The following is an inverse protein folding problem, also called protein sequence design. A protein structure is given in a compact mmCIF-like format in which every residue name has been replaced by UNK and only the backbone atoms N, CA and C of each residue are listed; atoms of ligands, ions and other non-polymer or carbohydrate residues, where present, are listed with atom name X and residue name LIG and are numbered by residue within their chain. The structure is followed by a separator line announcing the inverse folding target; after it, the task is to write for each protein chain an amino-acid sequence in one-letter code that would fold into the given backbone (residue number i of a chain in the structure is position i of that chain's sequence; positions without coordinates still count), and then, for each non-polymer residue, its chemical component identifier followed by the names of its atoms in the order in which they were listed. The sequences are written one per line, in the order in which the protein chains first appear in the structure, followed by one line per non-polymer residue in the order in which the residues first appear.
data_IF_274159819179
#
_entry.id   IF_274159819179
#
_cell.length_a   1.000
_cell.length_b   1.000
_cell.length_c   1.000
_cell.angle_alpha   90.00
_cell.angle_beta   90.00
_cell.angle_gamma   90.00
#
_symmetry.space_group_name_H-M   'P 1'
#
loop_
_entity.id
_entity.type
_entity.pdbx_description
1 polymer ?
#
# COMPACT_ATOMS: atom_id res chain seq x y z
N UNK A 1 37.38 -4.64 27.39
CA UNK A 1 35.79 -4.30 27.86
C UNK A 1 35.54 -4.06 26.07
N UNK A 2 34.50 -5.46 26.07
CA UNK A 2 33.79 -5.32 24.42
C UNK A 2 32.68 -4.47 24.58
N UNK A 3 33.14 -3.75 23.05
CA UNK A 3 32.33 -2.74 22.65
C UNK A 3 31.07 -3.46 21.30
N UNK A 4 29.91 -3.22 22.17
CA UNK A 4 28.85 -4.18 21.14
C UNK A 4 28.61 -3.26 20.23
N UNK A 5 29.24 -3.88 19.18
CA UNK A 5 28.82 -3.83 17.66
C UNK A 5 27.55 -3.96 17.71
N UNK A 6 26.29 -2.80 17.31
CA UNK A 6 24.97 -3.44 17.51
C UNK A 6 24.84 -3.60 16.19
N UNK A 7 24.52 -5.09 15.74
CA UNK A 7 24.39 -5.82 14.45
C UNK A 7 23.48 -5.01 13.63
N UNK A 8 23.51 -4.58 12.44
CA UNK A 8 22.60 -4.23 11.68
C UNK A 8 21.08 -5.18 11.42
N UNK A 9 19.72 -4.39 11.65
CA UNK A 9 18.76 -5.21 11.06
C UNK A 9 18.49 -5.89 10.27
N UNK A 10 18.32 -7.73 9.67
CA UNK A 10 18.43 -7.52 8.62
C UNK A 10 17.39 -7.37 7.45
N UNK A 11 17.15 -7.34 5.94
CA UNK A 11 16.46 -6.74 5.32
C UNK A 11 15.02 -8.05 6.10
N UNK A 12 14.99 -8.81 5.95
CA UNK A 12 14.07 -9.69 6.53
C UNK A 12 13.46 -9.74 7.79
N UNK A 13 14.46 -9.20 8.83
CA UNK A 13 13.83 -8.86 9.90
C UNK A 13 12.68 -7.52 10.14
N UNK A 14 13.50 -6.56 9.03
CA UNK A 14 12.39 -5.25 9.13
C UNK A 14 10.99 -5.50 8.00
N UNK A 15 11.36 -6.75 6.97
CA UNK A 15 9.88 -6.82 6.37
C UNK A 15 9.26 -7.55 7.17
N UNK A 16 9.28 -8.60 8.70
CA UNK A 16 8.59 -9.63 8.86
C UNK A 16 7.09 -9.18 9.36
N UNK A 17 7.17 -8.07 10.03
CA UNK A 17 5.65 -7.15 10.36
C UNK A 17 4.97 -7.17 9.05
N UNK A 18 6.03 -6.59 8.00
CA UNK A 18 5.16 -5.72 6.29
C UNK A 18 4.45 -6.93 6.01
N UNK A 19 5.14 -8.33 5.75
CA UNK A 19 5.18 -9.54 5.35
C UNK A 19 3.30 -9.88 5.83
N UNK A 20 3.60 -9.91 7.06
CA UNK A 20 1.99 -10.50 7.96
C UNK A 20 1.43 -9.27 7.54
N UNK A 21 0.98 -8.04 7.85
CA UNK A 21 0.62 -7.39 7.77
C UNK A 21 -0.62 -7.22 6.03
N UNK A 22 -0.11 -7.09 5.22
CA UNK A 22 -0.55 -6.92 3.54
C UNK A 22 -1.37 -6.11 3.44
N UNK A 23 -2.04 -5.22 4.21
CA UNK A 23 -3.10 -4.26 3.49
C UNK A 23 -2.74 -3.00 4.45
N UNK A 24 -2.43 -1.91 3.56
CA UNK A 24 -2.64 -0.55 4.62
C UNK A 24 -3.50 0.53 4.19
N UNK A 25 -3.59 1.90 4.20
CA UNK A 25 -3.87 2.65 3.81
C UNK A 25 -3.13 3.59 3.25
N UNK A 26 -3.56 4.02 1.84
CA UNK A 26 -2.57 5.61 1.90
C UNK A 26 -3.18 6.77 1.76
N UNK A 27 -2.19 7.63 2.26
CA UNK A 27 -3.28 9.20 2.28
C UNK A 27 -2.48 10.30 1.55
N UNK A 28 -3.87 10.89 1.07
CA UNK A 28 -3.32 12.01 0.00
C UNK A 28 -4.19 13.16 0.55
N UNK A 29 -3.36 13.95 1.03
CA UNK A 29 -4.25 15.15 1.36
C UNK A 29 -3.10 16.33 1.76
N UNK A 30 -3.69 17.37 1.34
CA UNK A 30 -2.75 19.20 1.24
C UNK A 30 -3.55 19.81 0.21
N UNK A 31 -2.93 20.79 0.67
CA UNK A 31 -3.59 22.48 -0.26
C UNK A 31 -4.35 21.91 -1.66
N UNK A 32 -3.90 20.84 -2.42
CA UNK A 32 -4.52 20.68 -3.70
C UNK A 32 -5.62 19.98 -3.49
N UNK A 33 -5.91 19.48 -2.31
CA UNK A 33 -7.90 19.20 -2.02
C UNK A 33 -8.07 20.90 -2.15
N UNK A 34 -8.19 21.82 -1.77
CA UNK A 34 -8.96 22.97 -2.06
C UNK A 34 -9.22 23.35 -3.41
N UNK A 35 -8.49 22.86 -4.16
CA UNK A 35 -8.76 23.09 -5.75
C UNK A 35 -9.65 22.06 -6.30
N UNK A 36 -9.45 20.70 -5.96
CA UNK A 36 -10.57 19.51 -5.21
C UNK A 36 -10.44 18.53 -7.38
N UNK A 37 -9.47 18.48 -7.68
CA UNK A 37 -9.01 18.24 -9.02
C UNK A 37 -7.83 17.81 -9.06
N UNK A 38 -7.29 16.75 -8.28
CA UNK A 38 -6.06 16.33 -8.14
C UNK A 38 -5.17 17.02 -8.00
N UNK A 39 -3.92 16.43 -6.71
CA UNK A 39 -2.45 16.65 -7.05
C UNK A 39 -1.39 17.17 -7.58
N UNK A 40 -1.67 16.49 -9.01
CA UNK A 40 -0.98 16.85 -10.16
C UNK A 40 -1.43 18.68 -10.38
N UNK A 41 -2.23 18.98 -9.87
CA UNK A 41 -3.29 20.44 -10.30
C UNK A 41 -2.16 21.60 -10.44
N UNK A 42 -1.13 21.94 -9.62
CA UNK A 42 -0.10 23.18 -9.49
C UNK A 42 0.79 22.79 -11.22
N UNK A 43 1.27 21.43 -11.28
CA UNK A 43 1.84 21.42 -12.22
C UNK A 43 1.34 21.32 -14.00
N UNK A 44 0.29 20.76 -13.61
CA UNK A 44 -0.78 20.33 -14.95
C UNK A 44 -1.60 21.80 -16.04
N UNK A 45 -1.82 22.58 -14.59
CA UNK A 45 -2.45 23.98 -14.89
C UNK A 45 -1.65 25.00 -15.14
N UNK A 46 -0.14 25.09 -15.17
CA UNK A 46 1.15 25.50 -14.66
C UNK A 46 0.66 26.43 -13.77
N UNK A 47 0.19 26.48 -12.58
CA UNK A 47 -0.18 27.43 -11.80
C UNK A 47 1.14 28.19 -11.11
N UNK A 48 1.32 29.14 -11.03
CA UNK A 48 2.68 29.70 -10.44
C UNK A 48 2.67 29.80 -8.74
N UNK A 49 3.72 29.04 -8.55
CA UNK A 49 4.43 28.79 -7.35
C UNK A 49 4.17 29.71 -6.29
N UNK A 50 4.10 31.36 -6.87
CA UNK A 50 3.88 32.10 -5.94
C UNK A 50 2.09 32.66 -6.01
N UNK A 51 1.38 31.98 -6.63
CA UNK A 51 0.06 31.74 -6.93
C UNK A 51 -0.58 30.64 -6.06
N UNK A 52 0.07 29.35 -5.82
CA UNK A 52 -0.31 28.08 -5.74
C UNK A 52 -0.22 28.42 -3.94
N UNK A 53 1.34 29.28 -3.66
CA UNK A 53 1.22 29.28 -2.27
C UNK A 53 0.11 29.88 -1.40
N UNK A 54 -0.70 30.75 -1.88
CA UNK A 54 -1.66 31.88 -1.66
C UNK A 54 -2.64 30.83 -0.63
N UNK A 55 -2.91 29.31 -1.69
CA UNK A 55 -3.60 28.27 -0.60
C UNK A 55 -3.74 28.00 0.84
N UNK A 56 -2.40 28.17 1.19
CA UNK A 56 -2.12 28.20 2.30
C UNK A 56 -2.86 28.97 3.62
N UNK A 57 -3.25 30.39 2.95
CA UNK A 57 -3.70 31.13 4.19
C UNK A 57 -4.75 31.04 4.39
N UNK A 58 -5.94 29.85 3.35
CA UNK A 58 -7.37 29.12 3.47
C UNK A 58 -7.39 27.92 3.78
N UNK A 59 -6.18 27.57 3.51
CA UNK A 59 -6.54 26.06 4.31
C UNK A 59 -6.23 25.56 5.72
N UNK A 60 -7.99 25.29 6.33
CA UNK A 60 -7.87 25.37 7.47
C UNK A 60 -9.28 24.25 7.88
N UNK A 61 -8.51 23.08 8.15
CA UNK A 61 -9.27 21.68 7.81
C UNK A 61 -9.75 21.74 9.43
N UNK A 62 -11.13 22.39 9.57
CA UNK A 62 -11.98 22.83 10.80
C UNK A 62 -12.54 21.03 11.37
N UNK A 63 -12.38 20.21 10.74
CA UNK A 63 -13.21 18.72 10.58
C UNK A 63 -11.80 18.08 10.44
N UNK A 64 -10.87 18.12 10.53
CA UNK A 64 -9.62 16.81 10.93
C UNK A 64 -9.88 16.38 12.25
N UNK A 65 -9.70 15.22 12.13
CA UNK A 65 -10.03 14.06 12.63
C UNK A 65 -9.09 12.94 12.28
N UNK A 66 -7.64 12.69 12.65
CA UNK A 66 -7.00 11.99 12.61
C UNK A 66 -7.68 10.26 13.05
N UNK A 67 -8.17 10.25 14.20
CA UNK A 67 -8.72 9.19 14.65
C UNK A 67 -9.92 8.58 14.19
N UNK A 68 -10.65 9.45 13.27
CA UNK A 68 -11.39 8.87 12.43
C UNK A 68 -11.00 8.24 11.13
N UNK A 69 -10.33 8.72 10.88
CA UNK A 69 -9.58 8.15 9.59
C UNK A 69 -8.65 6.67 10.09
N UNK A 70 -7.99 6.73 11.28
CA UNK A 70 -7.19 5.71 11.18
C UNK A 70 -8.26 4.46 12.07
N UNK A 71 -9.18 5.10 12.62
CA UNK A 71 -10.51 4.21 12.92
C UNK A 71 -10.74 3.14 12.23
N UNK A 72 -11.30 4.06 10.71
CA UNK A 72 -11.87 3.44 9.98
C UNK A 72 -10.90 2.31 8.94
N UNK A 73 -9.56 2.80 8.77
CA UNK A 73 -8.58 1.95 8.59
C UNK A 73 -8.52 0.78 8.93
N UNK A 74 -8.29 1.11 10.34
CA UNK A 74 -8.51 -0.56 11.47
C UNK A 74 -9.83 -1.07 11.15
N UNK A 75 -10.57 -0.51 11.12
CA UNK A 75 -12.49 -1.41 10.66
C UNK A 75 -12.23 -2.13 9.61
N UNK A 76 -11.15 -1.69 8.58
CA UNK A 76 -11.26 -1.93 7.38
C UNK A 76 -10.59 -2.87 7.35
N UNK A 77 -9.74 -3.81 8.38
CA UNK A 77 -8.33 -4.69 8.53
C UNK A 77 -7.18 -4.59 8.15
N UNK A 78 -6.98 -3.03 7.45
CA UNK A 78 -5.57 -1.97 7.66
C UNK A 78 -4.78 -2.41 8.99
N UNK A 79 -3.47 -2.80 8.55
CA UNK A 79 -2.15 -2.42 10.00
C UNK A 79 -1.17 -2.23 9.60
N UNK A 80 -1.41 -0.89 8.84
CA UNK A 80 -0.43 0.41 8.91
C UNK A 80 -1.20 1.54 7.90
N UNK A 81 -0.61 2.60 7.92
CA UNK A 81 -0.94 3.82 6.89
C UNK A 81 0.22 4.67 6.80
N UNK A 82 0.40 5.33 5.25
CA UNK A 82 1.26 6.13 4.68
C UNK A 82 0.59 7.66 4.49
N UNK A 83 0.69 8.42 5.14
CA UNK A 83 0.22 9.69 4.87
C UNK A 83 1.79 10.38 3.93
N UNK A 84 1.18 11.32 3.50
CA UNK A 84 1.65 12.36 2.52
C UNK A 84 2.01 13.73 3.15
N UNK A 85 3.29 13.33 3.93
CA UNK A 85 3.94 14.97 4.79
C UNK A 85 4.22 15.36 4.01
N UNK A 86 4.88 16.02 2.60
CA UNK A 86 4.85 16.65 2.01
C UNK A 86 4.84 15.83 0.49
N UNK A 87 3.75 16.48 -0.27
CA UNK A 87 3.97 15.77 -1.87
C UNK A 87 4.51 17.05 -2.42
N UNK A 88 4.84 16.97 -4.14
CA UNK A 88 5.25 17.69 -4.95
C UNK A 88 5.18 19.13 -4.91
N UNK A 89 3.67 19.82 -4.58
CA UNK A 89 3.82 21.15 -4.20
C UNK A 89 4.57 21.70 -3.28
N UNK A 90 5.40 20.86 -2.70
CA UNK A 90 6.07 21.39 -1.13
C UNK A 90 5.66 21.93 -0.04
N UNK A 91 4.53 21.71 -0.02
CA UNK A 91 3.49 22.08 1.51
C UNK A 91 3.85 21.00 2.30
N UNK A 92 4.53 21.40 3.46
CA UNK A 92 4.65 20.20 4.27
C UNK A 92 3.27 20.74 5.58
N UNK A 93 2.86 19.27 5.72
CA UNK A 93 1.80 18.59 6.59
C UNK A 93 2.35 18.78 7.97
N UNK A 94 3.51 19.18 8.37
CA UNK A 94 4.34 19.50 9.62
C UNK A 94 5.53 20.15 9.61
N UNK A 95 5.65 20.82 10.73
CA UNK A 95 6.72 22.03 11.65
C UNK A 95 7.89 21.71 11.12
N UNK A 96 8.64 21.78 9.81
CA UNK A 96 9.80 21.92 8.96
C UNK A 96 10.64 22.87 9.48
N UNK A 97 11.93 23.23 10.49
CA UNK A 97 13.14 24.27 10.25
C UNK A 97 13.02 24.55 8.36
N UNK A 98 13.21 23.83 7.42
CA UNK A 98 13.86 23.83 6.61
C UNK A 98 13.09 24.68 5.48
N UNK A 99 11.71 24.88 6.05
CA UNK A 99 10.70 25.52 4.85
C UNK A 99 9.90 26.28 5.82
N UNK A 100 9.49 27.45 5.06
CA UNK A 100 8.18 28.47 6.10
C UNK A 100 7.04 28.05 5.61
N UNK A 101 7.08 27.04 4.39
CA UNK A 101 5.44 26.44 3.52
C UNK A 101 4.83 25.39 4.52
N UNK A 102 4.68 25.49 5.09
CA UNK A 102 4.21 24.85 6.17
C UNK A 102 3.08 24.53 6.91
N UNK A 103 2.03 23.69 7.37
CA UNK A 103 0.54 23.90 7.86
C UNK A 103 0.32 24.35 9.55
N UNK A 104 2.00 24.59 10.39
CA UNK A 104 2.03 24.96 11.33
C UNK A 104 2.08 26.26 11.14
N UNK A 105 3.30 27.06 10.32
CA UNK A 105 3.43 28.65 9.84
C UNK A 105 2.27 29.21 8.95
N UNK A 106 1.12 28.50 8.21
CA UNK A 106 0.29 28.81 7.81
C UNK A 106 -1.25 28.78 8.94
N UNK A 107 -1.98 29.21 7.44
CA UNK A 107 -3.67 29.48 8.40
C UNK A 107 -3.82 28.13 9.16
N UNK A 108 -3.79 26.98 8.81
CA UNK A 108 -3.86 25.56 9.52
C UNK A 108 -3.60 25.87 11.09
N UNK A 109 -2.18 26.18 11.26
CA UNK A 109 -1.75 26.36 12.84
C UNK A 109 -1.72 24.91 13.59
N UNK A 110 -1.52 23.91 12.70
CA UNK A 110 -1.18 22.36 13.45
C UNK A 110 -0.10 21.93 12.51
N UNK A 111 0.03 20.77 13.29
CA UNK A 111 1.54 19.63 12.63
C UNK A 111 0.36 18.20 12.52
N UNK A 112 0.19 18.38 11.85
CA UNK A 112 -0.89 17.11 11.05
C UNK A 112 -0.37 15.52 11.20
N UNK A 113 0.86 16.32 10.89
CA UNK A 113 1.97 14.61 11.01
C UNK A 113 1.99 13.88 12.49
N UNK A 114 2.52 14.88 13.36
CA UNK A 114 2.48 15.01 14.79
C UNK A 114 0.86 14.10 15.09
N UNK A 115 -0.10 14.80 14.94
CA UNK A 115 -1.36 14.23 15.17
C UNK A 115 -2.08 12.54 14.46
N UNK A 116 -1.28 12.79 13.27
CA UNK A 116 -1.56 11.28 12.19
C UNK A 116 -0.95 9.90 12.89
N UNK A 117 0.33 10.23 13.26
CA UNK A 117 1.23 9.43 14.05
C UNK A 117 0.57 8.83 15.10
N UNK A 118 0.04 9.85 16.51
CA UNK A 118 -0.09 9.67 17.35
C UNK A 118 -1.68 8.88 17.20
N UNK A 119 -2.39 9.00 16.06
CA UNK A 119 -3.52 8.21 15.91
C UNK A 119 -3.52 6.85 15.35
N UNK A 120 -1.85 6.54 14.66
CA UNK A 120 -2.04 5.48 13.91
C UNK A 120 -1.48 4.48 15.05
N UNK A 121 -0.51 4.77 16.30
CA UNK A 121 -0.25 4.59 17.58
C UNK A 121 -1.11 3.89 18.30
N UNK A 122 -2.47 4.60 18.60
CA UNK A 122 -3.76 4.65 19.26
C UNK A 122 -4.67 3.19 18.61
N UNK A 123 -4.38 3.75 17.39
CA UNK A 123 -5.21 2.26 16.34
C UNK A 123 -4.05 1.21 16.81
N UNK A 124 -3.16 1.54 17.11
CA UNK A 124 -2.45 -0.03 16.77
C UNK A 124 -2.10 -0.18 14.96
N UNK A 125 -1.35 0.77 14.23
CA UNK A 125 -1.13 0.63 13.24
C UNK A 125 0.27 0.82 13.01
N UNK A 126 0.67 0.63 12.03
CA UNK A 126 2.71 0.92 11.97
C UNK A 126 2.41 1.81 11.16
N UNK A 127 3.41 3.02 11.17
CA UNK A 127 3.34 4.38 11.05
C UNK A 127 4.07 4.69 9.43
N UNK A 128 3.57 5.10 8.48
CA UNK A 128 4.26 5.14 7.25
C UNK A 128 4.36 6.54 7.09
N UNK A 129 5.22 7.28 6.57
CA UNK A 129 5.24 8.80 5.77
C UNK A 129 5.73 8.40 4.69
N UNK A 130 4.82 9.23 3.79
CA UNK A 130 4.91 9.60 2.22
C UNK A 130 6.26 11.02 2.61
N UNK A 131 7.10 10.76 1.21
CA UNK A 131 7.90 12.08 1.22
C UNK A 131 8.30 12.25 -0.52
N UNK A 132 7.66 13.16 -0.72
CA UNK A 132 8.12 13.50 -2.26
C UNK A 132 9.87 14.71 -2.01
N UNK A 133 10.75 13.62 -2.99
CA UNK A 133 12.27 14.33 -2.85
C UNK A 133 11.73 15.59 -4.04
N UNK A 134 11.03 15.82 -5.09
CA UNK A 134 10.64 17.03 -5.62
C UNK A 134 10.21 17.89 -5.30
N UNK A 135 10.39 18.90 -5.42
CA UNK A 135 9.27 20.82 -5.21
C UNK A 135 9.25 21.00 -6.08
N UNK A 136 8.06 21.54 -6.69
CA UNK A 136 7.75 21.63 -7.59
C UNK A 136 7.85 24.14 -7.77
N UNK A 137 8.25 24.19 -6.32
CA UNK A 137 8.79 25.34 -5.98
C UNK A 137 9.92 25.94 -6.45
N UNK A 138 10.87 25.19 -6.60
CA UNK A 138 12.34 24.70 -7.19
C UNK A 138 12.63 24.71 -8.74
N UNK A 139 13.26 25.99 -9.24
CA UNK A 139 13.22 26.17 -10.83
C UNK A 139 14.38 25.19 -10.68
N UNK A 140 15.34 24.96 -10.05
CA UNK A 140 16.32 23.72 -10.05
C UNK A 140 15.96 22.07 -11.18
N UNK A 141 14.70 22.28 -10.10
CA UNK A 141 13.87 21.04 -10.54
C UNK A 141 13.67 20.56 -11.81
N UNK A 142 13.07 21.55 -12.67
CA UNK A 142 12.22 21.51 -13.87
C UNK A 142 13.99 22.11 -15.12
N UNK A 143 14.83 22.53 -14.73
CA UNK A 143 16.32 23.39 -15.35
C UNK A 143 17.25 23.28 -14.39
N UNK A 144 18.21 22.47 -13.89
CA UNK A 144 19.15 22.03 -13.17
C UNK A 144 20.56 22.87 -13.39
N UNK A 145 20.76 22.83 -15.12
CA UNK A 145 21.75 23.43 -15.66
C UNK A 145 21.89 24.80 -15.73
N UNK A 146 20.69 25.41 -15.66
CA UNK A 146 20.12 26.94 -15.57
C UNK A 146 20.34 27.54 -14.05
N UNK A 147 19.80 26.62 -13.15
CA UNK A 147 19.60 26.53 -11.50
C UNK A 147 20.25 25.73 -10.86
N UNK A 148 21.57 25.82 -11.33
CA UNK A 148 22.42 24.63 -10.48
C UNK A 148 21.74 24.76 -8.58
N UNK A 149 22.34 25.83 -7.90
CA UNK A 149 22.41 26.42 -6.86
C UNK A 149 20.52 25.77 -6.51
N UNK A 150 19.74 25.98 -7.19
CA UNK A 150 18.42 25.91 -7.14
C UNK A 150 17.89 24.31 -6.53
N UNK A 151 18.36 23.48 -7.41
CA UNK A 151 18.66 22.25 -7.55
C UNK A 151 19.34 22.01 -5.97
N UNK A 152 19.90 22.18 -6.02
CA UNK A 152 21.06 21.71 -4.50
C UNK A 152 20.41 22.32 -3.31
N UNK A 153 19.56 23.04 -3.30
CA UNK A 153 19.12 23.83 -2.15
C UNK A 153 17.38 22.82 -2.30
N UNK A 154 17.28 22.11 -2.75
CA UNK A 154 15.76 21.39 -3.23
C UNK A 154 16.20 19.91 -2.64
N UNK A 155 17.55 19.53 -2.83
CA UNK A 155 17.91 18.45 -1.91
C UNK A 155 18.95 18.40 -0.61
N UNK A 156 18.90 19.41 -0.65
CA UNK A 156 19.78 19.78 1.16
C UNK A 156 18.14 20.07 1.87
N UNK A 157 16.95 20.73 1.08
CA UNK A 157 15.67 20.65 2.05
C UNK A 157 15.27 19.18 2.33
N UNK A 158 15.69 18.29 0.72
CA UNK A 158 14.70 17.01 1.30
C UNK A 158 15.74 16.02 2.14
N UNK A 159 17.09 16.19 2.17
CA UNK A 159 17.60 15.53 3.67
C UNK A 159 17.59 16.26 4.98
N UNK A 160 17.31 17.18 4.99
CA UNK A 160 16.80 17.96 6.53
C UNK A 160 15.70 17.79 6.72
N UNK A 161 14.53 17.72 5.53
CA UNK A 161 12.97 17.67 6.43
C UNK A 161 13.20 16.00 6.38
N UNK A 162 13.47 15.10 5.58
CA UNK A 162 13.79 13.30 6.18
C UNK A 162 14.06 13.37 7.58
N UNK A 163 15.06 13.89 8.03
CA UNK A 163 15.91 13.84 9.28
C UNK A 163 14.77 14.69 10.27
N UNK A 164 14.28 15.35 9.88
CA UNK A 164 13.23 16.03 10.86
C UNK A 164 12.20 14.93 11.52
N UNK A 165 11.61 14.20 10.65
CA UNK A 165 10.63 13.61 10.09
C UNK A 165 11.03 12.38 11.11
N UNK A 166 12.27 11.87 10.92
CA UNK A 166 12.22 10.54 11.51
C UNK A 166 12.95 10.85 13.26
N UNK A 167 13.34 12.00 13.52
CA UNK A 167 13.82 12.87 14.75
C UNK A 167 12.53 13.35 15.63
N UNK A 168 11.96 13.67 15.23
CA UNK A 168 10.82 14.65 15.60
C UNK A 168 9.53 13.69 16.31
N UNK A 169 9.16 12.57 15.33
CA UNK A 169 7.76 11.91 15.67
C UNK A 169 8.15 10.60 16.50
N UNK A 170 9.08 10.11 17.21
CA UNK A 170 9.40 8.90 17.66
C UNK A 170 9.26 8.27 16.47
N UNK A 171 9.04 6.33 16.62
CA UNK A 171 9.35 5.54 15.44
C UNK A 171 8.41 5.59 14.58
N UNK A 172 9.24 5.24 13.29
CA UNK A 172 8.60 5.36 12.20
C UNK A 172 8.86 3.84 11.26
N UNK A 173 7.56 3.49 10.93
CA UNK A 173 8.00 1.39 10.35
C UNK A 173 7.82 1.49 8.83
N UNK A 174 7.82 2.94 8.12
CA UNK A 174 7.91 3.41 6.19
C UNK A 174 8.10 4.60 6.25
N UNK A 175 8.95 5.31 5.33
CA UNK A 175 9.76 5.77 4.39
C UNK A 175 9.45 5.72 3.11
N UNK A 176 8.07 6.27 2.72
CA UNK A 176 7.91 5.99 1.22
C UNK A 176 8.15 7.49 0.16
N UNK A 177 9.49 7.05 -0.32
CA UNK A 177 9.71 8.25 -1.14
C UNK A 177 8.74 8.31 -2.64
N UNK A 178 8.89 9.55 -2.93
CA UNK A 178 8.38 9.72 -4.45
C UNK A 178 8.85 10.67 -5.01
N UNK A 179 8.51 10.74 -6.49
CA UNK A 179 8.94 12.19 -7.11
C UNK A 179 10.64 12.03 -7.15
N UNK A 180 11.19 11.21 -7.35
CA UNK A 180 12.93 10.81 -7.72
C UNK A 180 13.35 10.87 -9.08
N UNK A 181 12.11 11.10 -10.10
CA UNK A 181 12.46 11.34 -11.28
C UNK A 181 12.95 12.73 -11.33
N UNK A 182 13.85 13.14 -12.33
CA UNK A 182 14.24 14.41 -12.73
C UNK A 182 14.03 14.87 -14.20
N UNK A 183 13.98 16.02 -14.78
CA UNK A 183 13.45 16.03 -16.13
C UNK A 183 14.72 16.13 -16.81
N UNK A 184 15.14 15.62 -17.92
CA UNK A 184 15.81 15.44 -19.32
C UNK A 184 17.58 14.45 -18.44
N UNK A 185 17.09 13.62 -17.02
CA UNK A 185 18.12 12.74 -16.65
C UNK A 185 17.55 10.97 -16.56
N UNK A 186 18.49 10.48 -17.24
CA UNK A 186 18.54 8.90 -16.76
C UNK A 186 18.16 8.21 -15.50
N UNK A 187 17.72 7.31 -15.70
CA UNK A 187 17.15 6.98 -14.28
C UNK A 187 17.85 6.23 -13.40
N UNK A 188 19.60 6.37 -14.41
CA UNK A 188 20.56 5.51 -13.44
C UNK A 188 21.66 6.76 -12.91
N UNK A 189 20.81 8.04 -13.28
CA UNK A 189 21.77 9.00 -12.12
C UNK A 189 20.49 9.51 -11.03
N UNK A 190 19.52 9.01 -10.77
CA UNK A 190 18.87 9.79 -9.88
C UNK A 190 19.09 9.39 -8.61
N UNK A 191 19.53 8.14 -8.28
CA UNK A 191 20.23 8.23 -6.94
C UNK A 191 21.47 8.78 -6.59
N UNK A 192 22.52 9.25 -7.53
CA UNK A 192 23.47 10.35 -7.20
C UNK A 192 23.03 11.57 -7.25
N UNK A 193 21.98 11.77 -7.81
CA UNK A 193 21.38 14.01 -8.37
C UNK A 193 20.75 13.87 -6.81
N UNK A 194 20.21 12.96 -6.80
CA UNK A 194 19.28 13.01 -4.76
C UNK A 194 20.50 12.43 -3.56
N UNK A 195 21.60 11.92 -3.90
CA UNK A 195 22.47 11.66 -2.83
C UNK A 195 21.89 10.62 -2.21
N UNK A 196 21.09 9.80 -2.80
CA UNK A 196 20.52 8.94 -2.22
C UNK A 196 20.76 7.92 -1.27
N UNK A 197 22.26 7.46 -1.59
CA UNK A 197 23.09 6.53 -0.55
C UNK A 197 23.24 7.20 0.71
N UNK A 198 23.75 8.47 1.13
CA UNK A 198 23.58 9.17 2.33
C UNK A 198 22.39 9.03 3.18
N UNK A 199 21.27 10.05 2.11
CA UNK A 199 19.91 9.94 2.80
C UNK A 199 19.58 8.55 3.00
N UNK A 200 19.65 7.56 2.55
CA UNK A 200 18.71 6.31 2.99
C UNK A 200 19.80 5.38 4.19
N UNK A 201 20.53 6.07 4.08
CA UNK A 201 22.45 5.59 4.98
C UNK A 201 21.18 6.53 6.69
N UNK A 202 21.34 7.61 6.56
CA UNK A 202 20.88 8.82 7.57
C UNK A 202 19.47 8.49 8.23
N UNK A 203 18.63 8.26 7.45
CA UNK A 203 17.34 7.05 7.76
C UNK A 203 17.47 5.95 8.58
N UNK A 204 18.42 5.42 8.10
CA UNK A 204 18.88 3.65 8.42
C UNK A 204 19.47 3.96 9.90
N UNK A 205 20.68 5.17 9.82
CA UNK A 205 20.81 5.05 11.24
C UNK A 205 19.91 5.89 12.73
N UNK A 206 19.34 6.32 11.97
CA UNK A 206 17.93 7.10 12.46
C UNK A 206 16.65 5.96 13.63
N UNK A 207 16.24 5.35 12.63
CA UNK A 207 15.23 4.35 12.48
C UNK A 207 15.81 3.12 12.00
N UNK A 208 16.82 2.06 12.42
CA UNK A 208 17.04 1.03 11.81
C UNK A 208 16.50 -0.12 11.83
N UNK A 209 15.12 0.18 12.08
CA UNK A 209 13.96 -0.93 11.47
C UNK A 209 13.37 -0.34 10.15
N UNK A 210 13.57 0.81 9.77
CA UNK A 210 11.84 1.25 8.50
C UNK A 210 11.74 1.03 7.63
N UNK A 211 11.12 0.48 6.68
CA UNK A 211 11.26 0.03 5.47
C UNK A 211 11.44 1.45 4.37
N UNK A 212 12.23 1.19 3.49
CA UNK A 212 12.25 2.30 2.32
C UNK A 212 12.27 1.66 0.70
N UNK A 213 11.11 2.26 0.31
CA UNK A 213 11.07 1.93 -0.94
C UNK A 213 11.89 2.05 -1.99
N UNK A 214 11.65 1.83 -3.35
CA UNK A 214 12.61 2.05 -4.03
C UNK A 214 12.47 3.01 -5.31
N UNK A 215 11.99 4.32 -4.59
CA UNK A 215 11.84 5.69 -5.34
C UNK A 215 13.19 6.76 -4.86
N UNK A 216 13.84 6.38 -4.47
CA UNK A 216 14.85 7.05 -4.31
C UNK A 216 16.10 7.10 -5.21
N UNK A 217 15.60 5.97 -6.71
CA UNK A 217 16.38 5.90 -7.41
C UNK A 217 17.74 4.37 -6.47
N UNK A 218 17.40 4.14 -5.78
CA UNK A 218 18.03 2.84 -5.20
C UNK A 218 16.96 1.87 -4.77
N UNK A 219 17.43 0.73 -5.02
CA UNK A 219 16.13 -0.74 -4.66
C UNK A 219 15.71 -0.71 -3.88
N UNK A 220 16.63 -0.22 -2.43
CA UNK A 220 16.01 -0.66 -0.94
C UNK A 220 15.08 -1.94 -0.42
N UNK A 221 14.08 -1.86 0.26
CA UNK A 221 13.64 -2.59 0.57
C UNK A 221 12.41 -3.16 0.02
N UNK A 222 11.55 -2.34 -0.78
CA UNK A 222 9.85 -3.24 -1.38
C UNK A 222 10.05 -2.49 -2.54
N UNK A 223 9.50 -2.88 -3.77
CA UNK A 223 9.60 -2.28 -5.01
C UNK A 223 7.85 -2.14 -4.56
N UNK A 224 7.34 -0.69 -5.88
CA UNK A 224 6.14 0.10 -5.87
C UNK A 224 5.23 -0.12 -6.67
N UNK A 225 4.81 -1.11 -7.80
CA UNK A 225 3.78 -1.01 -8.85
C UNK A 225 2.57 -0.49 -8.25
N UNK A 226 2.76 0.38 -9.73
CA UNK A 226 1.24 1.63 -9.28
C UNK A 226 -0.09 1.93 -9.79
N UNK A 227 -1.23 1.71 -9.54
CA UNK A 227 -2.62 1.79 -10.35
C UNK A 227 -2.48 -0.33 -10.89
N UNK A 228 -1.56 -1.15 -10.73
CA UNK A 228 -1.76 -2.35 -11.29
C UNK A 228 -1.51 -3.05 -10.31
N UNK A 229 -1.75 -4.48 -9.98
CA UNK A 229 -1.42 -5.98 -9.25
C UNK A 229 -0.33 -6.13 -10.24
N UNK A 230 0.73 -6.21 -10.17
CA UNK A 230 1.81 -7.46 -10.66
C UNK A 230 3.31 -7.97 -9.53
N UNK A 231 2.91 -8.85 -9.22
CA UNK A 231 3.98 -9.39 -8.63
C UNK A 231 5.71 -8.92 -9.38
N UNK A 232 6.46 -8.41 -8.01
CA UNK A 232 7.59 -8.01 -7.93
C UNK A 232 8.76 -9.89 -8.77
N UNK A 233 10.02 -9.38 -8.89
CA UNK A 233 10.60 -10.59 -8.94
C UNK A 233 10.72 -11.87 -7.87
N UNK A 234 10.74 -13.25 -7.89
CA UNK A 234 10.79 -13.95 -7.01
C UNK A 234 11.40 -13.29 -5.80
N UNK A 235 11.16 -13.40 -4.24
CA UNK A 235 12.16 -13.43 -2.92
C UNK A 235 12.09 -11.75 -2.58
N UNK A 236 11.70 -11.00 -4.06
CA UNK A 236 11.84 -9.35 -3.70
C UNK A 236 10.59 -9.13 -3.21
N UNK A 237 10.11 -8.48 -1.92
CA UNK A 237 9.03 -7.80 -1.66
C UNK A 237 8.43 -6.61 -2.17
N UNK A 238 7.58 -6.23 -2.35
CA UNK A 238 6.48 -5.40 -3.08
C UNK A 238 5.26 -4.42 -2.32
N UNK A 239 4.85 -3.63 -2.89
CA UNK A 239 3.61 -3.10 -2.37
C UNK A 239 3.11 -2.50 -3.63
N UNK A 240 1.75 -2.60 -4.19
CA UNK A 240 0.78 -1.83 -5.27
C UNK A 240 0.13 -0.87 -4.10
N UNK A 241 0.58 0.25 -4.65
CA UNK A 241 -0.61 1.54 -4.40
C UNK A 241 -1.59 1.40 -5.38
N UNK A 242 -2.64 1.51 -4.96
CA UNK A 242 -4.25 2.20 -5.56
C UNK A 242 -5.08 2.95 -5.37
N UNK A 243 -5.80 3.44 -6.37
CA UNK A 243 -6.91 5.12 -6.25
C UNK A 243 -7.54 4.17 -5.84
N UNK A 244 -8.70 4.67 -4.57
CA UNK A 244 -9.91 4.56 -5.16
C UNK A 244 -10.39 4.54 -6.40
N UNK A 245 -10.69 5.79 -6.57
CA UNK A 245 -10.89 6.20 -8.35
C UNK A 245 -10.44 5.68 -9.06
N UNK A 246 -11.15 5.58 -10.50
CA UNK A 246 -10.08 5.02 -11.88
C UNK A 246 -9.06 6.14 -11.86
N UNK A 247 -8.39 5.58 -12.73
CA UNK A 247 -6.55 6.78 -13.05
C UNK A 247 -5.91 7.24 -11.80
N UNK A 248 -4.98 7.93 -12.04
CA UNK A 248 -3.82 8.68 -11.48
C UNK A 248 -4.65 10.10 -10.40
N UNK A 249 -5.30 9.97 -10.22
CA UNK A 249 -6.00 11.26 -9.37
C UNK A 249 -5.95 10.76 -7.36
N UNK A 250 -4.72 10.81 -6.95
CA UNK A 250 -4.58 10.60 -5.39
C UNK A 250 -5.38 11.17 -4.59
N UNK A 251 -5.11 12.86 -4.85
CA UNK A 251 -6.04 13.60 -3.79
C UNK A 251 -7.32 13.50 -3.93
N UNK A 252 -7.85 14.80 -3.33
CA UNK A 252 -9.30 15.33 -3.16
C UNK A 252 -9.95 15.66 -4.84
N UNK A 253 -10.65 14.58 -5.60
CA UNK A 253 -10.90 14.91 -6.89
C UNK A 253 -12.99 15.50 -6.26
N UNK A 254 -13.35 16.88 -6.73
CA UNK A 254 -14.63 16.32 -6.12
C UNK A 254 -15.60 15.18 -7.08
N UNK A 255 -15.52 15.84 -8.10
CA UNK A 255 -16.42 15.22 -9.58
C UNK A 255 -15.75 13.70 -10.54
N UNK A 256 -14.99 13.09 -9.74
CA UNK A 256 -14.57 12.07 -9.57
C UNK A 256 -15.71 10.87 -10.23
N UNK A 257 -15.97 10.35 -11.55
CA UNK A 257 -17.46 9.83 -12.01
C UNK A 257 -17.15 8.04 -11.57
N UNK A 258 -15.58 7.72 -11.69
CA UNK A 258 -15.40 6.25 -11.14
C UNK A 258 -14.49 5.91 -10.29
N UNK A 259 -16.02 5.65 -9.50
CA UNK A 259 -15.18 4.56 -7.92
C UNK A 259 -15.07 3.19 -8.59
N UNK A 260 -14.25 2.56 -8.22
CA UNK A 260 -13.61 1.47 -7.84
C UNK A 260 -14.49 0.68 -7.39
N UNK A 261 -15.60 -0.43 -7.15
CA UNK A 261 -16.09 -1.21 -6.52
C UNK A 261 -15.15 -1.84 -5.49
N UNK A 262 -16.01 -2.44 -4.10
CA UNK A 262 -15.60 -3.09 -2.97
C UNK A 262 -14.96 -4.39 -4.04
N UNK A 263 -15.66 -5.05 -4.95
CA UNK A 263 -15.39 -6.17 -5.43
C UNK A 263 -14.46 -5.85 -5.78
N UNK A 264 -14.40 -5.34 -6.64
CA UNK A 264 -12.85 -4.97 -7.08
C UNK A 264 -11.34 -4.50 -6.43
N UNK A 265 -11.99 -4.15 -5.45
CA UNK A 265 -10.84 -3.31 -4.19
C UNK A 265 -10.71 -4.68 -3.40
N UNK A 266 -11.07 -5.73 -3.05
CA UNK A 266 -11.34 -7.21 -2.81
C UNK A 266 -10.12 -7.97 -3.49
N UNK A 267 -10.89 -8.19 -4.37
CA UNK A 267 -9.68 -9.08 -5.49
C UNK A 267 -8.62 -8.43 -5.78
N UNK A 268 -8.16 -7.29 -5.89
CA UNK A 268 -6.95 -6.40 -5.78
C UNK A 268 -6.18 -6.60 -4.73
N UNK A 269 -6.43 -6.48 -3.54
CA UNK A 269 -6.45 -7.09 -2.06
C UNK A 269 -5.93 -8.50 -2.47
N UNK A 270 -6.36 -9.21 -2.61
CA UNK A 270 -6.36 -10.64 -2.81
C UNK A 270 -5.24 -11.05 -3.71
N UNK A 271 -5.42 -10.06 -5.39
CA UNK A 271 -4.79 -10.81 -5.77
C UNK A 271 -3.39 -10.32 -5.45
N UNK A 272 -2.89 -9.51 -4.62
CA UNK A 272 -1.87 -8.60 -4.23
C UNK A 272 -1.14 -9.76 -2.91
N UNK A 273 -1.97 -10.18 -2.03
CA UNK A 273 -2.01 -11.35 -0.89
C UNK A 273 -0.94 -12.83 -1.64
N UNK A 274 -1.79 -13.20 -2.91
CA UNK A 274 -1.59 -14.57 -3.70
C UNK A 274 -0.20 -14.31 -4.57
N UNK A 275 0.27 -13.06 -4.79
CA UNK A 275 1.57 -12.99 -5.31
C UNK A 275 2.63 -12.55 -4.16
N UNK A 276 2.27 -12.71 -3.03
CA UNK A 276 3.29 -12.85 -1.49
C UNK A 276 3.75 -10.81 -1.64
N UNK A 277 2.91 -10.27 -2.17
CA UNK A 277 2.42 -8.71 -2.17
C UNK A 277 1.85 -8.01 -0.99
N UNK A 278 2.06 -6.71 -0.73
CA UNK A 278 1.18 -5.61 0.03
C UNK A 278 0.17 -5.03 -1.33
N UNK A 279 -0.95 -4.68 -0.48
CA UNK A 279 -1.51 -3.46 -0.75
C UNK A 279 -1.81 -2.05 -0.32
N UNK A 280 -1.69 -0.95 -0.49
CA UNK A 280 -2.01 0.23 -0.16
C UNK A 280 -2.61 1.27 -0.94
N UNK A 281 -3.69 0.94 -0.27
CA UNK A 281 -5.25 1.59 -0.77
C UNK A 281 -5.53 2.81 -0.43
N UNK A 282 -5.50 3.90 -1.22
CA UNK A 282 -5.73 5.30 -1.26
C UNK A 282 -6.99 5.89 -0.84
N UNK A 283 -7.39 6.93 0.54
CA UNK A 283 -8.06 7.92 0.32
C UNK A 283 -7.81 9.23 -0.01
N UNK A 284 -8.28 9.88 -0.54
CA UNK A 284 -8.24 11.67 -0.72
C UNK A 284 -9.00 12.20 0.09
N UNK A 285 -8.75 12.97 1.21
CA UNK A 285 -9.58 13.61 2.38
C UNK A 285 -9.95 15.01 1.67
N UNK A 286 -11.15 15.64 2.01
CA UNK A 286 -12.00 16.22 1.83
C UNK A 286 -10.67 17.75 2.31
N UNK A 287 -10.89 19.11 2.04
CA UNK A 287 -10.04 20.16 2.07
C UNK A 287 -10.10 20.26 4.01
N UNK A 288 -11.56 20.09 4.13
CA UNK A 288 -12.25 20.22 5.92
C UNK A 288 -11.23 19.45 6.60
N UNK A 289 -10.73 17.89 6.47
CA UNK A 289 -10.42 17.00 6.59
C UNK A 289 -11.58 15.53 6.69
N UNK A 290 -12.28 16.03 6.41
CA UNK A 290 -13.56 14.63 6.03
C UNK A 290 -13.29 13.91 5.08
N UNK A 291 -13.59 12.92 5.33
CA UNK A 291 -13.80 11.08 3.50
C UNK A 291 -15.28 11.76 3.41
N UNK A 292 -15.06 11.26 1.98
CA UNK A 292 -16.29 10.90 1.15
C UNK A 292 -16.50 9.61 1.68
N UNK A 293 -18.40 9.88 1.52
CA UNK A 293 -19.33 8.63 1.97
C UNK A 293 -18.67 7.15 1.09
N UNK A 294 -18.89 7.91 -0.36
CA UNK A 294 -18.03 6.81 -1.29
C UNK A 294 -16.82 5.93 -0.30
N UNK A 295 -15.57 6.83 -0.40
CA UNK A 295 -14.58 6.35 0.61
C UNK A 295 -14.85 5.30 1.44
N UNK A 296 -15.82 6.30 2.93
CA UNK A 296 -16.18 5.46 3.93
C UNK A 296 -17.02 4.13 3.28
N UNK A 297 -18.09 3.83 2.73
CA UNK A 297 -18.54 2.80 2.49
C UNK A 297 -17.97 1.37 1.80
N UNK A 298 -16.78 2.19 1.14
CA UNK A 298 -15.71 1.05 0.50
C UNK A 298 -14.79 0.22 1.95
N UNK A 299 -14.65 0.91 2.53
CA UNK A 299 -13.94 0.65 3.76
C UNK A 299 -14.76 -0.30 4.85
N UNK A 300 -15.52 0.20 4.98
CA UNK A 300 -16.72 -0.84 5.50
C UNK A 300 -17.15 -1.81 4.82
N UNK A 301 -17.97 -2.09 3.36
CA UNK A 301 -17.46 -3.40 2.98
C UNK A 301 -16.48 -3.98 2.90
N UNK A 302 -15.05 -3.83 2.22
CA UNK A 302 -14.06 -4.04 2.77
C UNK A 302 -13.37 -4.83 4.25
N UNK A 303 -13.96 -3.77 4.99
CA UNK A 303 -13.98 -4.48 6.54
C UNK A 303 -14.77 -5.57 7.29
N UNK A 304 -16.05 -5.34 6.61
CA UNK A 304 -16.94 -6.13 6.87
C UNK A 304 -16.37 -7.86 6.12
N UNK A 305 -15.65 -7.68 4.67
CA UNK A 305 -15.50 -8.85 4.13
C UNK A 305 -13.99 -9.69 4.79
N UNK A 306 -12.89 -8.70 5.35
CA UNK A 306 -11.91 -8.88 6.07
C UNK A 306 -12.20 -9.31 7.44
N UNK A 307 -12.88 -9.17 8.05
CA UNK A 307 -13.79 -9.64 9.17
C UNK A 307 -14.18 -11.44 9.59
N UNK A 308 -14.41 -11.62 7.86
CA UNK A 308 -14.79 -12.63 7.25
C UNK A 308 -13.79 -13.92 6.71
N UNK A 309 -13.26 -13.31 6.68
CA UNK A 309 -12.24 -13.83 5.43
C UNK A 309 -10.47 -13.35 5.78
N UNK A 310 -10.13 -12.64 6.80
CA UNK A 310 -8.93 -12.01 7.20
C UNK A 310 -7.97 -12.80 7.15
N UNK A 311 -8.42 -14.19 7.87
CA UNK A 311 -7.36 -15.28 8.04
C UNK A 311 -7.17 -15.78 6.46
N UNK A 312 -6.95 -15.37 5.11
CA UNK A 312 -6.68 -15.54 3.89
C UNK A 312 -5.96 -14.96 3.56
N UNK A 313 -5.86 -13.61 4.28
CA UNK A 313 -4.78 -12.59 3.71
C UNK A 313 -3.63 -12.42 4.54
N UNK A 314 -3.99 -12.18 6.08
CA UNK A 314 -2.41 -12.04 6.77
C UNK A 314 -1.82 -12.94 6.68
N UNK A 315 -0.25 -12.41 6.55
CA UNK A 315 0.64 -13.82 6.77
C UNK A 315 0.30 -14.33 5.53
N UNK A 316 -0.45 -14.24 4.43
CA UNK A 316 -0.30 -15.20 3.16
C UNK A 316 1.24 -15.59 2.72
N UNK A 317 1.23 -16.51 2.15
CA UNK A 317 2.86 -16.97 1.41
C UNK A 317 3.12 -17.16 0.30
N UNK A 318 3.78 -16.96 -0.49
CA UNK A 318 4.08 -17.37 -2.43
C UNK A 318 3.23 -18.63 -2.63
N UNK A 319 2.34 -19.07 -3.28
CA UNK A 319 2.08 -20.23 -4.06
C UNK A 319 3.19 -20.67 -4.66
N UNK A 320 3.29 -22.17 -4.40
CA UNK A 320 3.85 -22.83 -5.61
C UNK A 320 3.56 -22.58 -6.89
N UNK A 321 4.63 -22.69 -7.71
CA UNK A 321 3.97 -21.98 -9.39
C UNK A 321 3.45 -23.67 -10.05
N UNK A 322 2.06 -22.64 -9.86
CA UNK A 322 0.92 -23.62 -10.94
C UNK A 322 -0.48 -23.71 -9.92
N UNK A 323 -0.15 -23.17 -8.59
CA UNK A 323 -1.70 -22.66 -7.81
C UNK A 323 -1.74 -21.48 -7.89
N UNK A 324 -1.14 -20.08 -8.31
CA UNK A 324 -1.09 -18.67 -8.80
C UNK A 324 -1.56 -18.48 -9.99
N UNK A 325 -1.95 -16.74 -9.66
CA UNK A 325 -2.22 -16.58 -11.11
C UNK A 325 -3.19 -16.89 -12.06
N UNK A 326 -3.52 -16.30 -13.39
CA UNK A 326 -4.77 -16.77 -13.79
C UNK A 326 -5.62 -17.62 -14.30
N UNK A 327 -4.49 -18.86 -13.94
CA UNK A 327 -5.21 -20.50 -13.91
C UNK A 327 -5.20 -21.47 -12.59
N UNK A 328 -4.45 -20.73 -11.56
CA UNK A 328 -3.98 -20.99 -10.11
C UNK A 328 -5.28 -21.33 -9.40
N UNK A 329 -6.21 -20.69 -9.54
CA UNK A 329 -7.51 -21.14 -8.85
C UNK A 329 -8.49 -21.51 -9.65
N UNK A 330 -7.99 -22.00 -10.91
CA UNK A 330 -8.55 -22.73 -12.55
C UNK A 330 -9.64 -21.38 -12.75
N UNK A 331 -10.56 -21.31 -13.45
CA UNK A 331 -11.47 -20.47 -14.11
C UNK A 331 -12.67 -19.60 -13.00
N UNK A 332 -12.66 -19.90 -12.04
CA UNK A 332 -13.30 -19.47 -10.47
C UNK A 332 -12.49 -18.47 -9.92
N UNK A 333 -11.29 -18.43 -9.76
CA UNK A 333 -10.55 -17.51 -9.36
C UNK A 333 -8.98 -17.25 -8.73
N UNK A 334 -8.56 -17.16 -7.71
CA UNK A 334 -7.55 -17.37 -7.47
C UNK A 334 -7.15 -18.26 -6.13
N UNK A 335 -5.70 -18.46 -5.09
CA UNK A 335 -5.79 -18.82 -4.19
C UNK A 335 -4.88 -17.84 -3.46
N UNK A 336 -4.43 -18.12 -2.09
CA UNK A 336 -3.68 -17.49 -1.56
C UNK A 336 -3.13 -19.00 -0.53
N UNK A 337 -2.37 -18.72 0.72
CA UNK A 337 -1.92 -20.35 1.94
C UNK A 337 -1.38 -19.72 3.09
N UNK A 338 -1.84 -19.92 3.65
CA UNK A 338 -0.69 -19.77 5.43
C UNK A 338 -0.42 -21.18 6.02
N UNK A 339 0.75 -21.62 6.02
CA UNK A 339 1.18 -22.81 6.53
C UNK A 339 0.68 -24.19 5.68
N UNK A 340 -0.25 -25.20 5.91
CA UNK A 340 -0.80 -25.60 5.70
C UNK A 340 -2.49 -25.72 5.21
N UNK A 341 -2.61 -24.36 5.11
CA UNK A 341 -4.11 -24.05 5.24
C UNK A 341 -3.39 -23.18 3.56
N UNK A 342 -4.62 -23.95 2.75
CA UNK A 342 -4.98 -22.81 1.43
C UNK A 342 -6.11 -22.49 1.13
N UNK A 343 -6.26 -21.06 0.77
CA UNK A 343 -7.90 -20.53 0.80
C UNK A 343 -7.53 -20.49 -1.14
N UNK A 344 -8.88 -20.82 -0.92
CA UNK A 344 -9.43 -20.88 -2.59
C UNK A 344 -10.40 -19.30 -2.74
N UNK A 345 -10.08 -18.90 -3.20
CA UNK A 345 -10.97 -17.25 -3.59
C UNK A 345 -11.41 -17.19 -5.21
N UNK A 346 -13.06 -17.89 -4.52
CA UNK A 346 -13.47 -17.89 -5.76
C UNK A 346 -14.74 -16.36 -6.37
N UNK A 347 -13.59 -15.91 -7.03
CA UNK A 347 -14.59 -14.23 -7.69
C UNK A 347 -15.67 -14.82 -8.20
N UNK A 348 -15.76 -15.87 -8.95
CA UNK A 348 -16.98 -16.70 -10.03
C UNK A 348 -17.32 -17.79 -9.13
N UNK A 349 -18.21 -17.74 -8.65
CA UNK A 349 -18.97 -18.71 -7.64
C UNK A 349 -19.75 -19.96 -9.06
N UNK A 350 -19.27 -20.89 -8.61
CA UNK A 350 -19.73 -22.25 -9.91
C UNK A 350 -20.60 -22.94 -9.60
N UNK A 351 -21.63 -22.39 -7.73
CA UNK A 351 -23.09 -22.71 -8.12
C UNK A 351 -22.41 -23.96 -7.00
N UNK A 352 -23.11 -25.75 -7.08
CA UNK A 352 -23.29 -26.43 -6.37
C UNK A 352 -21.59 -27.42 -6.10
N UNK A 353 -20.94 -27.44 -7.08
CA UNK A 353 -19.61 -28.33 -7.71
C UNK A 353 -18.32 -26.88 -7.82
N UNK A 354 -17.88 -26.92 -7.09
CA UNK A 354 -16.21 -26.55 -7.51
C UNK A 354 -15.64 -27.45 -8.12
N UNK A 355 -14.93 -26.92 -8.79
CA UNK A 355 -13.71 -28.35 -9.03
C UNK A 355 -11.93 -27.00 -9.83
N UNK A 356 -10.86 -27.87 -9.23
CA UNK A 356 -9.60 -27.16 -10.11
C UNK A 356 -8.61 -28.31 -9.75
N UNK A 357 -7.53 -27.93 -10.29
CA UNK A 357 -6.17 -29.05 -10.93
C UNK A 357 -5.04 -28.03 -10.66
N UNK A 358 -4.18 -28.96 -10.15
CA UNK A 358 -2.80 -28.82 -9.62
C UNK A 358 -2.36 -28.95 -8.10
N UNK A 359 -3.71 -29.38 -7.27
CA UNK A 359 -3.64 -29.65 -6.09
C UNK A 359 -3.11 -31.01 -5.70
N UNK A 360 -1.26 -31.58 -4.85
CA UNK A 360 -0.69 -32.54 -5.02
C UNK A 360 -1.45 -33.03 -3.30
N UNK A 361 -1.11 -32.16 -2.69
CA UNK A 361 -1.55 -32.70 -1.48
C UNK A 361 -2.87 -33.17 -1.47
N UNK A 362 -2.77 -34.00 -0.26
CA UNK A 362 -3.93 -34.48 0.28
C UNK A 362 -5.10 -33.78 0.89
N UNK A 363 -6.43 -33.29 0.56
CA UNK A 363 -7.49 -32.32 1.21
C UNK A 363 -7.83 -32.79 2.62
N UNK A 364 -7.34 -32.46 4.02
CA UNK A 364 -7.88 -33.25 4.84
C UNK A 364 -9.34 -32.96 5.19
N UNK A 365 -9.67 -31.59 4.94
CA UNK A 365 -10.56 -30.49 5.22
C UNK A 365 -11.10 -29.67 4.29
N UNK A 366 -12.41 -29.02 3.88
CA UNK A 366 -12.90 -27.70 3.32
C UNK A 366 -13.84 -27.56 3.85
N UNK A 367 -14.20 -25.96 4.34
CA UNK A 367 -15.05 -25.32 4.58
C UNK A 367 -15.29 -23.83 4.01
N UNK A 368 -16.27 -23.47 4.07
CA UNK A 368 -16.65 -22.09 4.30
C UNK A 368 -15.78 -21.08 4.89
N UNK A 369 -14.85 -20.36 4.67
CA UNK A 369 -14.30 -19.76 5.71
C UNK A 369 -14.65 -18.64 6.40
N UNK A 370 -15.78 -17.69 6.14
CA UNK A 370 -16.72 -17.00 6.39
C UNK A 370 -17.81 -17.13 7.51
N UNK A 371 -18.28 -18.60 7.40
CA UNK A 371 -19.36 -18.93 7.98
C UNK A 371 -19.00 -20.80 9.08
N UNK A 372 -17.81 -21.07 8.50
CA UNK A 372 -17.37 -22.60 9.34
C UNK A 372 -17.91 -23.53 8.91
N UNK A 373 -18.85 -23.27 7.78
CA UNK A 373 -19.70 -24.59 7.29
C UNK A 373 -18.56 -25.48 6.36
N UNK A 374 -19.03 -26.94 6.78
CA UNK A 374 -17.97 -27.83 5.87
C UNK A 374 -18.54 -28.49 5.04
N UNK A 375 -17.46 -27.88 3.73
CA UNK A 375 -17.73 -28.68 2.62
C UNK A 375 -18.18 -30.23 2.54
N UNK A 376 -18.98 -30.80 2.23
CA UNK A 376 -20.10 -31.94 2.77
C UNK A 376 -19.24 -33.44 1.51
N UNK A 377 -18.27 -33.23 0.51
CA UNK A 377 -18.05 -34.08 -0.36
C UNK A 377 -16.60 -33.59 -1.11
N UNK A 378 -15.22 -34.21 -0.87
CA UNK A 378 -14.24 -33.72 -1.14
C UNK A 378 -13.64 -35.27 -2.30
N UNK A 379 -13.47 -34.69 -3.42
CA UNK A 379 -13.44 -36.04 -4.73
C UNK A 379 -11.71 -35.47 -4.96
N UNK A 380 -11.08 -35.95 -4.31
CA UNK A 380 -9.57 -36.11 -5.53
C UNK A 380 -9.45 -37.11 -6.78
N UNK A 381 -9.70 -37.81 -7.98
CA UNK A 381 -9.92 -38.82 -8.23
C UNK A 381 -8.22 -38.99 -8.91
N UNK A 382 -7.55 -38.29 -8.64
CA UNK A 382 -6.11 -38.73 -8.66
C UNK A 382 -5.38 -36.99 -10.18
N UNK A 383 -4.33 -37.27 -10.33
CA UNK A 383 -3.94 -36.24 -11.28
C UNK A 383 -3.78 -35.01 -10.54
N UNK A 384 -4.11 -34.50 -9.83
CA UNK A 384 -3.78 -33.16 -8.90
C UNK A 384 -5.31 -33.10 -8.93
N UNK A 385 -6.16 -33.60 -9.41
CA UNK A 385 -7.51 -32.75 -9.54
C UNK A 385 -8.46 -32.96 -7.99
N UNK A 386 -9.03 -31.50 -8.05
CA UNK A 386 -9.93 -31.47 -6.80
C UNK A 386 -11.12 -31.14 -7.16
N UNK A 387 -12.36 -31.92 -6.68
CA UNK A 387 -13.91 -31.71 -6.66
C UNK A 387 -14.64 -31.38 -5.41
N UNK A 388 -15.57 -30.30 -5.37
CA UNK A 388 -16.33 -30.02 -4.01
C UNK A 388 -17.54 -29.84 -4.24
N UNK A 389 -18.19 -31.18 -3.80
CA UNK A 389 -19.79 -30.98 -4.07
C UNK A 389 -20.33 -30.51 -3.05
N UNK A 390 -21.73 -29.90 -2.98
CA UNK A 390 -22.71 -30.18 -2.17
C UNK A 390 -22.92 -28.25 -1.62
N UNK A 391 -21.64 -27.37 -2.37
CA UNK A 391 -21.66 -26.03 -1.77
C UNK A 391 -22.88 -25.16 -2.47
N UNK A 392 -23.08 -23.85 -1.78
CA UNK A 392 -24.48 -23.49 -1.87
C UNK A 392 -24.98 -23.04 -3.27
N UNK A 393 -26.23 -22.85 -4.18
CA UNK A 393 -26.16 -22.92 -4.97
C UNK A 393 -25.70 -21.72 -5.44
N UNK A 394 -26.16 -20.71 -4.26
CA UNK A 394 -25.57 -19.15 -4.61
C UNK A 394 -24.10 -18.51 -3.52
N UNK A 395 -23.20 -17.78 -4.46
CA UNK A 395 -22.39 -17.42 -3.57
C UNK A 395 -22.76 -16.70 -1.94
N UNK A 396 -21.91 -17.44 -1.04
CA UNK A 396 -22.55 -16.71 0.52
C UNK A 396 -21.80 -15.40 0.59
N UNK A 397 -20.87 -14.97 -0.41
CA UNK A 397 -20.33 -13.41 -0.43
C UNK A 397 -20.26 -13.17 -1.95
N UNK A 398 -20.80 -11.80 -1.91
CA UNK A 398 -20.82 -11.59 -3.23
C UNK A 398 -19.68 -10.67 -4.37
N UNK A 399 -18.93 -10.39 -2.85
CA UNK A 399 -17.30 -10.07 -3.50
C UNK A 399 -16.29 -10.91 -3.62
N UNK A 400 -16.39 -11.98 -2.84
CA UNK A 400 -15.31 -12.94 -2.91
C UNK A 400 -15.63 -14.21 -1.46
N UNK A 401 -16.49 -15.49 -2.25
CA UNK A 401 -16.46 -16.47 -0.88
C UNK A 401 -15.04 -17.22 -0.95
N UNK A 402 -14.77 -17.57 0.28
CA UNK A 402 -13.32 -18.05 0.63
C UNK A 402 -13.92 -19.78 1.04
N UNK A 403 -13.16 -20.37 0.23
CA UNK A 403 -12.88 -21.63 0.82
C UNK A 403 -11.81 -22.29 1.38
N UNK A 404 -11.72 -22.20 3.09
CA UNK A 404 -10.73 -22.63 3.31
C UNK A 404 -10.05 -24.84 3.23
N UNK A 405 -8.77 -24.84 2.70
CA UNK A 405 -8.39 -25.74 2.19
C UNK A 405 -7.51 -26.86 3.36
N UNK A 406 -7.72 -27.56 4.49
CA UNK A 406 -6.93 -27.92 5.25
C UNK A 406 -6.21 -28.97 4.43
N UNK A 407 -4.71 -29.22 4.47
CA UNK A 407 -4.06 -29.85 3.69
C UNK A 407 -3.18 -30.81 4.57
N UNK A 408 -2.42 -31.93 3.99
CA UNK A 408 -1.91 -32.97 4.95
C UNK A 408 -0.20 -32.78 4.98
N UNK A 409 0.01 -31.45 4.05
CA UNK A 409 1.61 -30.20 4.35
C UNK A 409 1.32 -29.32 3.77
N UNK A 410 2.54 -28.12 3.79
CA UNK A 410 2.44 -26.93 2.89
C UNK A 410 1.82 -27.33 1.43
N UNK A 411 0.94 -26.73 0.89
CA UNK A 411 0.79 -26.32 -0.39
C UNK A 411 2.04 -27.20 -1.43
N UNK A 412 1.69 -27.85 -2.21
CA UNK A 412 2.93 -28.57 -3.33
C UNK A 412 1.63 -28.25 -4.81
N UNK A 413 2.32 -27.96 -5.69
CA UNK A 413 1.59 -28.17 -7.04
C UNK A 413 2.27 -29.67 -7.37
N UNK A 414 1.00 -30.12 -8.94
CA UNK A 414 1.55 -31.14 -9.69
C UNK A 414 2.35 -30.92 -10.48
N UNK A 415 3.62 -31.13 -10.57
CA UNK A 415 4.45 -30.82 -11.92
C UNK A 415 3.53 -30.78 -13.63
N UNK A 416 3.78 -29.63 -13.97
CA UNK A 416 3.64 -30.20 -15.44
C UNK A 416 4.87 -30.72 -16.37
N UNK A 417 4.46 -32.41 -16.45
CA UNK A 417 5.91 -32.90 -17.04
C UNK A 417 5.69 -33.19 -18.30
N UNK A 418 4.45 -32.65 -18.99
CA UNK A 418 3.99 -32.71 -20.44
C UNK A 418 3.13 -33.60 -20.90
N UNK A 419 2.87 -34.76 -19.91
CA UNK A 419 1.86 -35.77 -20.19
C UNK A 419 0.51 -34.94 -20.19
N UNK A 420 0.15 -36.21 -21.37
CA UNK A 420 -1.57 -35.36 -20.98
C UNK A 420 -2.03 -35.47 -19.85
N UNK A 421 -3.12 -34.60 -19.50
CA UNK A 421 -3.78 -34.86 -18.32
C UNK A 421 -5.40 -35.94 -18.33
#
# INVERSE_FOLDING_TARGET
MNTADGGAVSRSERLAWFNQARFGLFIHWGLYSLLKRGEWVMYVERIPAAGYAKLARRFQPKHFDADAWLQRARAAGMRYAVLTTRHHDGFCLFDSRASDFTSVRTAAGRDFVAEYVEACRRAGLKVGLYYSLLDWRFPGYFNREKYPESFEAMVEQAHAQVRELLTNYGPIDILWYDGGWIPGVERTEMARLWRAAELNAAARRLQPGIIINNRSGLDEDIDTPEQHVTASAAGRAWETCMTMGDFCGWGYIRNNPNFKTATQLIQHLVQAAAGGGNFLLNIGPRPDGTLRNKEIRRLEEIGAWMQANGASIYGSELLPKGWGGAWGGGMAGTMTAVGRTAYWHLFRWPGRTAALVGVKNRVLSARLLATGRPVPVIEQPGAGRLILKGLPARPPDRHDTVIALELDGPPEAVPYDGEPL
#
